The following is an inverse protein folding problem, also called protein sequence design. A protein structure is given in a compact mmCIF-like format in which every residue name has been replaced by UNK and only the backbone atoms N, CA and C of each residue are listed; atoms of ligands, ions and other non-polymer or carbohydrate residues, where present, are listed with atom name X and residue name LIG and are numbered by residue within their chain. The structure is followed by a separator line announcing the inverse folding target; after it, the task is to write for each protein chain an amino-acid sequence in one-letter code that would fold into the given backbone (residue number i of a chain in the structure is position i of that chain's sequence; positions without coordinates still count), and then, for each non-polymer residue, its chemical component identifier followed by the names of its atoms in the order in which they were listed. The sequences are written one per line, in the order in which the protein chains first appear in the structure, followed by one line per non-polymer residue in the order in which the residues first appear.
data_IF_873536247262
#
_entry.id   IF_873536247262
#
_cell.length_a   1.000
_cell.length_b   1.000
_cell.length_c   1.000
_cell.angle_alpha   90.00
_cell.angle_beta   90.00
_cell.angle_gamma   90.00
#
_symmetry.space_group_name_H-M   'P 1'
#
loop_
_entity.id
_entity.type
_entity.pdbx_description
1 polymer ?
#
# COMPACT_ATOMS: atom_id res chain seq x y z
N UNK A 1 -11.10 23.16 40.84
CA UNK A 1 -9.86 23.50 41.53
C UNK A 1 -10.00 23.40 43.17
N UNK A 2 -9.05 21.98 43.70
CA UNK A 2 -8.58 22.27 44.78
C UNK A 2 -8.55 22.10 45.95
N UNK A 3 -9.05 21.29 46.48
CA UNK A 3 -8.46 21.09 48.11
C UNK A 3 -8.45 20.20 48.51
N UNK A 4 -8.06 18.45 48.74
CA UNK A 4 -7.05 18.26 49.29
C UNK A 4 -6.99 18.29 51.12
N UNK A 5 -7.22 16.95 51.81
CA UNK A 5 -7.07 16.73 52.85
C UNK A 5 -7.78 15.77 53.49
N UNK A 6 -6.95 14.48 53.68
CA UNK A 6 -5.72 13.69 54.50
C UNK A 6 -6.74 13.15 56.02
N UNK A 7 -5.84 12.31 55.87
CA UNK A 7 -6.10 11.22 57.06
C UNK A 7 -7.02 9.90 57.10
N UNK A 8 -6.86 8.81 56.82
CA UNK A 8 -5.50 7.80 57.39
C UNK A 8 -6.50 6.98 58.51
N UNK A 9 -5.91 5.63 58.00
CA UNK A 9 -6.27 4.36 59.24
C UNK A 9 -7.08 3.37 58.46
N UNK A 10 -6.74 1.64 58.83
CA UNK A 10 -7.02 0.88 58.92
C UNK A 10 -7.21 -0.09 57.67
N UNK A 11 -6.82 -0.94 57.55
CA UNK A 11 -5.95 -1.94 58.61
C UNK A 11 -5.53 -3.24 57.09
N UNK A 12 -4.47 -3.79 57.56
CA UNK A 12 -3.78 -5.29 57.08
C UNK A 12 -4.74 -6.34 56.06
N UNK A 13 -4.03 -6.85 54.84
CA UNK A 13 -4.10 -8.30 54.97
C UNK A 13 -3.00 -8.79 53.79
N UNK A 14 -1.93 -8.95 55.01
CA UNK A 14 -0.66 -10.24 54.34
C UNK A 14 -1.27 -11.35 54.37
N UNK A 15 -0.52 -12.02 53.45
CA UNK A 15 -1.11 -13.11 51.93
C UNK A 15 0.05 -13.20 51.63
N UNK A 16 0.92 -13.74 52.42
CA UNK A 16 1.72 -15.47 52.31
C UNK A 16 2.15 -15.37 50.50
N UNK A 17 3.70 -15.45 50.13
CA UNK A 17 4.43 -15.70 49.63
C UNK A 17 4.34 -17.75 49.52
N UNK A 18 4.39 -18.30 48.39
CA UNK A 18 5.06 -19.79 48.70
C UNK A 18 5.92 -19.67 47.16
N UNK A 19 7.42 -19.65 47.11
CA UNK A 19 8.37 -20.56 46.51
C UNK A 19 8.44 -21.86 46.84
N UNK A 20 8.75 -23.20 46.29
CA UNK A 20 9.28 -23.93 46.45
C UNK A 20 9.13 -24.74 45.18
N UNK A 21 10.11 -25.63 44.77
CA UNK A 21 11.33 -25.94 44.60
C UNK A 21 12.29 -26.52 43.06
N UNK A 22 12.49 -25.74 42.15
CA UNK A 22 13.95 -26.55 41.70
C UNK A 22 12.90 -28.46 41.36
N UNK A 23 13.32 -28.62 40.29
CA UNK A 23 13.76 -29.56 39.62
C UNK A 23 14.43 -29.30 37.40
N UNK A 24 15.90 -29.37 37.88
CA UNK A 24 16.77 -28.81 36.89
C UNK A 24 16.19 -30.56 35.91
N UNK A 25 16.25 -30.64 34.76
CA UNK A 25 15.95 -31.97 33.60
C UNK A 25 17.06 -30.73 32.41
N UNK A 26 17.86 -31.18 32.42
CA UNK A 26 19.12 -30.74 31.40
C UNK A 26 18.90 -32.23 30.57
N UNK A 27 18.44 -32.27 29.52
CA UNK A 27 19.05 -33.39 28.80
C UNK A 27 18.78 -32.55 27.28
N UNK A 28 20.24 -32.51 26.56
CA UNK A 28 20.38 -32.19 25.42
C UNK A 28 19.94 -33.46 24.26
N UNK A 29 19.20 -33.25 23.29
CA UNK A 29 19.35 -33.73 22.12
C UNK A 29 19.05 -32.38 20.82
N UNK A 30 19.86 -32.14 20.03
CA UNK A 30 19.88 -31.33 18.99
C UNK A 30 18.35 -32.11 17.77
N UNK A 31 18.05 -32.00 18.26
CA UNK A 31 16.87 -32.44 16.48
C UNK A 31 16.84 -30.92 15.67
N UNK A 32 17.96 -30.80 14.93
CA UNK A 32 18.19 -29.75 13.88
C UNK A 32 17.44 -30.28 13.18
N UNK A 33 15.74 -29.45 13.20
CA UNK A 33 14.70 -29.75 12.24
C UNK A 33 15.26 -28.86 11.45
N UNK A 34 15.71 -29.48 9.99
CA UNK A 34 15.93 -28.80 9.13
C UNK A 34 14.54 -27.42 8.62
N UNK A 35 14.67 -26.08 8.72
CA UNK A 35 13.56 -25.50 8.60
C UNK A 35 13.53 -25.55 7.10
N UNK A 36 12.63 -26.44 6.78
CA UNK A 36 12.48 -26.44 5.07
C UNK A 36 11.75 -25.10 5.20
N UNK A 37 11.90 -24.08 4.90
CA UNK A 37 11.43 -22.48 4.07
C UNK A 37 11.14 -23.09 3.05
N UNK A 38 10.05 -23.68 2.60
CA UNK A 38 9.19 -23.23 1.45
C UNK A 38 8.53 -22.25 1.50
N UNK A 39 8.63 -21.69 1.01
CA UNK A 39 8.67 -20.42 -0.23
C UNK A 39 6.63 -20.58 -0.31
N UNK A 40 6.41 -20.24 -0.12
CA UNK A 40 4.89 -19.83 -0.48
C UNK A 40 4.88 -18.31 -0.92
N UNK A 41 4.90 -17.75 -2.40
CA UNK A 41 4.64 -16.84 -2.51
C UNK A 41 2.92 -17.15 -2.71
N UNK A 42 2.51 -16.77 -2.55
CA UNK A 42 0.71 -17.08 -2.21
C UNK A 42 -0.14 -17.15 -3.43
N UNK A 43 -0.62 -17.57 -4.11
CA UNK A 43 -1.49 -16.67 -4.96
C UNK A 43 -2.44 -16.01 -4.84
N UNK A 44 -2.70 -15.35 -3.41
CA UNK A 44 -3.77 -14.83 -3.25
C UNK A 44 -3.47 -13.30 -3.26
N UNK A 45 -2.32 -12.77 -3.20
CA UNK A 45 -1.96 -11.54 -3.53
C UNK A 45 -1.98 -11.21 -4.58
N UNK A 46 -1.28 -12.12 -6.04
CA UNK A 46 -1.58 -11.42 -7.37
C UNK A 46 -3.34 -11.50 -7.72
N UNK A 47 -3.96 -11.95 -7.00
CA UNK A 47 -5.10 -11.90 -7.80
C UNK A 47 -6.00 -10.68 -6.92
N UNK A 48 -5.09 -10.43 -5.28
CA UNK A 48 -5.63 -9.07 -5.13
C UNK A 48 -5.32 -8.08 -6.03
N UNK A 49 -3.97 -7.98 -6.40
CA UNK A 49 -3.45 -6.98 -7.07
C UNK A 49 -4.06 -7.16 -8.53
N UNK A 50 -4.49 -8.26 -9.41
CA UNK A 50 -5.47 -8.35 -10.57
C UNK A 50 -6.90 -7.21 -9.97
N UNK A 51 -7.63 -7.95 -9.02
CA UNK A 51 -9.08 -7.22 -8.47
C UNK A 51 -8.39 -5.73 -8.08
N UNK A 52 -7.40 -5.06 -7.46
CA UNK A 52 -6.82 -3.54 -7.39
C UNK A 52 -6.70 -3.28 -8.79
N UNK A 53 -6.48 -3.60 -9.55
CA UNK A 53 -5.98 -3.07 -10.72
C UNK A 53 -7.31 -2.75 -11.57
N UNK A 54 -7.74 -4.08 -11.54
CA UNK A 54 -9.69 -3.45 -12.29
C UNK A 54 -9.86 -2.32 -11.87
N UNK A 55 -10.28 -2.40 -10.34
CA UNK A 55 -10.97 -1.19 -9.87
C UNK A 55 -10.14 0.05 -9.68
N UNK A 56 -8.31 0.12 -9.92
CA UNK A 56 -7.84 1.52 -10.76
C UNK A 56 -8.09 1.73 -12.02
N UNK A 57 -8.24 0.82 -12.71
CA UNK A 57 -8.30 1.36 -14.42
C UNK A 57 -9.93 1.77 -14.54
N UNK A 58 -10.94 1.54 -13.80
CA UNK A 58 -12.16 1.80 -13.78
C UNK A 58 -11.98 3.57 -13.08
N UNK A 59 -11.60 3.31 -11.91
CA UNK A 59 -11.01 4.69 -11.13
C UNK A 59 -10.46 5.91 -12.12
N UNK A 60 -9.01 5.78 -13.19
CA UNK A 60 -8.60 6.79 -13.67
C UNK A 60 -9.72 6.76 -14.67
N UNK A 61 -10.37 5.95 -15.77
CA UNK A 61 -11.23 6.45 -16.89
C UNK A 61 -12.04 7.24 -16.38
N UNK A 62 -12.76 6.91 -15.09
CA UNK A 62 -14.08 7.98 -14.75
C UNK A 62 -13.45 9.09 -14.18
N UNK A 63 -11.64 9.17 -13.82
CA UNK A 63 -11.60 10.32 -12.97
C UNK A 63 -10.84 11.19 -14.81
N UNK A 64 -10.53 10.68 -15.71
CA UNK A 64 -10.15 11.48 -17.03
C UNK A 64 -11.48 12.04 -17.53
N UNK A 65 -12.77 11.38 -17.37
CA UNK A 65 -14.02 12.15 -18.06
C UNK A 65 -14.42 13.07 -17.24
N UNK A 66 -14.22 12.77 -15.75
CA UNK A 66 -14.75 14.08 -14.61
C UNK A 66 -13.98 15.34 -14.55
N UNK A 67 -12.23 15.24 -14.75
CA UNK A 67 -11.31 15.76 -15.12
C UNK A 67 -11.21 16.56 -16.66
N UNK A 68 -11.39 16.07 -17.52
CA UNK A 68 -11.09 16.53 -18.97
C UNK A 68 -10.05 16.31 -19.77
N UNK A 69 -8.97 15.50 -18.51
CA UNK A 69 -7.57 15.20 -18.97
C UNK A 69 -7.81 13.77 -19.65
N UNK A 70 -6.60 13.28 -20.62
CA UNK A 70 -6.12 12.53 -21.00
C UNK A 70 -5.24 11.74 -20.69
N UNK A 71 -5.01 10.84 -21.57
CA UNK A 71 -3.75 9.58 -21.14
C UNK A 71 -2.91 10.29 -21.43
N UNK A 72 -1.69 9.42 -21.10
CA UNK A 72 -0.14 9.82 -22.34
C UNK A 72 -0.62 9.06 -23.72
N UNK A 73 0.17 9.33 -24.60
CA UNK A 73 -0.24 9.40 -26.03
C UNK A 73 0.66 7.55 -26.50
N UNK A 74 1.66 7.45 -25.22
CA UNK A 74 1.81 5.74 -24.73
C UNK A 74 1.28 5.29 -23.56
N UNK A 75 0.54 4.11 -24.31
CA UNK A 75 -0.29 3.30 -23.26
C UNK A 75 0.47 2.45 -22.16
N UNK A 76 1.68 2.37 -22.44
CA UNK A 76 2.61 1.96 -21.80
C UNK A 76 3.23 2.62 -20.80
N UNK A 77 2.77 3.36 -20.52
CA UNK A 77 3.00 4.63 -19.69
C UNK A 77 2.15 4.03 -18.13
N UNK A 78 0.87 4.76 -18.52
CA UNK A 78 -0.56 4.83 -18.09
C UNK A 78 -0.65 3.40 -17.36
N UNK A 79 0.17 2.26 -17.94
CA UNK A 79 -0.25 1.04 -17.63
C UNK A 79 -0.10 0.52 -16.32
N UNK A 80 1.63 1.26 -16.59
CA UNK A 80 2.74 0.76 -15.43
C UNK A 80 2.45 1.51 -14.04
N UNK A 81 1.74 2.68 -14.50
CA UNK A 81 1.41 3.50 -13.31
C UNK A 81 0.04 3.18 -12.53
N UNK A 82 -1.07 2.47 -13.38
CA UNK A 82 -1.80 1.87 -12.81
C UNK A 82 -1.55 0.47 -11.88
N UNK A 83 -0.73 -0.12 -12.61
CA UNK A 83 -0.17 -1.47 -12.06
C UNK A 83 0.61 -0.79 -10.92
N UNK A 84 1.36 0.18 -10.27
CA UNK A 84 1.95 0.23 -9.30
C UNK A 84 1.08 0.98 -8.55
N UNK A 85 0.22 1.75 -8.60
CA UNK A 85 -0.90 2.60 -8.26
C UNK A 85 -2.17 1.28 -7.12
N UNK A 86 -2.45 -0.31 -8.18
CA UNK A 86 -2.58 -0.99 -7.89
C UNK A 86 -2.18 -2.21 -6.31
N UNK A 87 -0.53 -2.24 -6.59
CA UNK A 87 0.30 -3.12 -5.58
C UNK A 87 0.17 -2.01 -4.40
N UNK A 88 0.45 -0.53 -4.49
CA UNK A 88 0.55 0.09 -3.30
C UNK A 88 -0.45 0.09 -2.71
N UNK A 89 -2.17 0.23 -3.22
CA UNK A 89 -3.88 -0.11 -2.38
C UNK A 89 -3.20 -1.55 -1.79
N UNK A 90 -2.82 -2.71 -2.16
CA UNK A 90 -2.91 -3.43 -1.77
C UNK A 90 -1.56 -3.98 -0.62
N UNK A 91 -0.73 -3.57 -0.64
CA UNK A 91 0.23 -2.72 0.34
C UNK A 91 -0.12 -2.31 1.24
N UNK A 92 -0.17 -1.37 1.13
CA UNK A 92 -0.48 0.37 2.14
C UNK A 92 -1.32 0.46 2.41
N UNK A 93 -2.54 -0.30 1.86
CA UNK A 93 -4.12 0.08 1.81
C UNK A 93 -4.74 1.08 0.89
N UNK A 94 -3.79 2.05 0.34
CA UNK A 94 -4.12 3.74 -0.20
C UNK A 94 -3.10 3.41 -1.96
N UNK A 95 -3.71 4.17 -3.01
CA UNK A 95 -3.36 4.11 -3.65
C UNK A 95 -1.98 5.28 -3.99
N UNK A 96 -1.03 5.51 -2.95
CA UNK A 96 0.14 6.20 -3.00
C UNK A 96 0.89 6.17 -4.69
N UNK A 97 1.13 7.45 -5.06
CA UNK A 97 1.71 7.79 -6.53
C UNK A 97 3.14 6.79 -6.49
N UNK A 98 2.78 6.64 -7.50
CA UNK A 98 4.10 5.23 -7.80
C UNK A 98 5.42 6.21 -7.99
N UNK A 99 5.41 7.17 -8.59
CA UNK A 99 6.45 7.97 -9.87
C UNK A 99 7.29 8.81 -8.53
N UNK A 100 7.15 8.61 -7.35
CA UNK A 100 7.91 9.25 -5.90
C UNK A 100 8.60 8.36 -4.96
N UNK A 101 10.05 8.85 -4.91
CA UNK A 101 10.64 8.26 -3.52
C UNK A 101 10.18 8.22 -2.47
N UNK A 102 9.69 7.53 -1.22
CA UNK A 102 9.25 7.73 0.08
C UNK A 102 10.10 7.54 1.34
N UNK A 103 10.44 7.94 2.14
CA UNK A 103 11.25 7.15 3.64
C UNK A 103 10.68 6.13 4.15
N UNK A 104 9.28 6.73 4.23
CA UNK A 104 8.21 5.58 4.67
C UNK A 104 6.63 5.86 4.34
N UNK A 105 6.84 5.26 3.49
CA UNK A 105 5.70 5.01 2.64
C UNK A 105 4.33 4.75 3.76
N UNK A 106 4.58 4.30 5.01
CA UNK A 106 3.30 3.91 5.65
C UNK A 106 2.57 5.00 6.40
N UNK A 107 3.84 6.23 6.51
CA UNK A 107 3.19 7.48 7.40
C UNK A 107 2.83 8.32 6.13
N UNK A 108 3.12 8.15 4.85
CA UNK A 108 3.07 9.04 3.85
C UNK A 108 1.16 8.29 3.16
N UNK A 109 1.23 7.00 3.24
CA UNK A 109 -0.04 6.35 2.93
C UNK A 109 -1.18 7.10 3.93
N UNK A 110 -0.93 7.43 5.11
CA UNK A 110 -1.86 7.47 6.40
C UNK A 110 -2.18 9.44 6.16
N UNK A 111 -1.01 9.92 5.72
CA UNK A 111 -1.51 11.49 5.97
C UNK A 111 -2.11 11.87 4.40
N UNK A 112 -2.17 11.14 2.84
CA UNK A 112 -2.66 10.87 2.16
C UNK A 112 -2.91 12.51 1.41
N UNK A 113 -2.08 12.99 1.53
CA UNK A 113 -1.02 14.18 0.36
C UNK A 113 -1.00 13.30 -1.04
N UNK A 114 -0.48 12.63 -1.19
CA UNK A 114 0.09 11.86 -1.95
C UNK A 114 -0.61 10.47 -2.57
N UNK A 115 -1.83 10.35 -1.83
CA UNK A 115 -2.78 9.18 -2.09
C UNK A 115 -3.02 9.52 -3.49
N UNK A 116 -3.68 8.89 -4.64
CA UNK A 116 -3.84 9.20 -5.87
C UNK A 116 -5.47 8.89 -6.45
N UNK A 117 -6.29 10.22 -6.41
CA UNK A 117 -5.68 11.77 -6.96
C UNK A 117 -4.97 12.72 -5.93
N UNK A 118 -3.63 12.97 -6.07
CA UNK A 118 -2.65 13.59 -5.18
C UNK A 118 -3.55 14.95 -4.85
N UNK A 119 -2.85 15.72 -3.82
CA UNK A 119 -3.33 17.36 -3.79
C UNK A 119 -2.92 18.11 -5.19
N UNK A 120 -1.52 18.07 -5.75
CA UNK A 120 -1.32 18.41 -6.90
C UNK A 120 -2.38 18.50 -8.22
N UNK A 121 -3.01 17.34 -8.44
CA UNK A 121 -3.64 16.87 -9.22
C UNK A 121 -5.04 17.34 -9.26
N UNK A 122 -5.31 17.32 -8.09
CA UNK A 122 -6.74 17.90 -7.63
C UNK A 122 -6.57 19.47 -7.14
N UNK A 123 -5.59 20.05 -7.35
CA UNK A 123 -5.98 21.78 -6.97
C UNK A 123 -5.46 22.29 -8.32
N UNK A 124 -4.32 21.56 -9.27
CA UNK A 124 -3.73 22.13 -10.38
C UNK A 124 -3.26 21.30 -11.44
N UNK A 125 -4.51 20.43 -11.61
CA UNK A 125 -4.06 19.33 -12.35
C UNK A 125 -3.29 19.06 -13.23
N UNK A 126 -2.00 18.85 -12.13
CA UNK A 126 -0.60 18.42 -13.07
C UNK A 126 -0.42 17.10 -11.96
N UNK A 127 -0.20 16.15 -13.07
CA UNK A 127 0.10 15.04 -13.03
C UNK A 127 1.86 14.48 -12.98
N UNK A 128 2.27 14.36 -12.17
CA UNK A 128 3.52 14.59 -12.75
C UNK A 128 4.09 12.47 -12.57
N UNK A 129 3.07 11.46 -12.71
CA UNK A 129 2.68 10.54 -12.76
C UNK A 129 2.79 10.07 -14.71
N UNK A 130 2.43 11.08 -15.22
CA UNK A 130 2.05 10.96 -16.58
C UNK A 130 0.61 10.76 -17.01
N UNK A 131 -0.28 9.82 -15.80
CA UNK A 131 -1.54 9.58 -16.14
C UNK A 131 -2.68 10.24 -16.35
N UNK A 132 -2.75 11.74 -15.77
CA UNK A 132 -3.64 12.72 -16.43
C UNK A 132 -3.08 13.80 -16.71
N UNK A 133 -3.17 14.05 -18.16
CA UNK A 133 -2.64 15.11 -18.87
C UNK A 133 -3.77 16.18 -19.24
N UNK A 134 -3.55 17.39 -19.06
CA UNK A 134 -4.00 18.55 -20.03
C UNK A 134 -3.98 18.50 -21.00
N UNK A 135 -5.12 19.22 -22.14
CA UNK A 135 -4.50 18.79 -23.60
C UNK A 135 -3.61 19.85 -24.48
N UNK A 136 -3.41 20.53 -23.41
CA UNK A 136 -1.69 21.73 -23.34
C UNK A 136 -0.06 21.20 -23.63
N UNK A 137 -0.53 19.75 -22.83
CA UNK A 137 0.87 18.82 -22.78
C UNK A 137 1.16 18.28 -24.18
N UNK A 138 2.31 18.16 -24.88
CA UNK A 138 3.03 17.55 -26.13
C UNK A 138 2.41 16.24 -25.91
N UNK A 139 2.62 15.08 -24.49
CA UNK A 139 2.57 13.70 -24.23
C UNK A 139 1.11 13.32 -24.02
N UNK A 140 0.24 14.58 -24.51
CA UNK A 140 -1.57 14.34 -24.08
C UNK A 140 -1.96 13.42 -25.67
N UNK A 141 -1.85 12.19 -25.55
CA UNK A 141 -2.77 11.42 -26.40
C UNK A 141 -4.62 12.07 -26.53
N UNK A 142 -5.49 11.48 -27.43
CA UNK A 142 -6.97 11.75 -27.53
C UNK A 142 -7.54 10.44 -26.23
N UNK A 143 -7.06 9.31 -25.88
CA UNK A 143 -7.51 8.46 -25.07
C UNK A 143 -8.06 8.97 -23.80
N UNK A 144 -9.08 8.56 -23.78
CA UNK A 144 -9.44 8.96 -22.31
C UNK A 144 -10.03 7.24 -21.68
N UNK A 145 -9.86 6.40 -22.07
CA UNK A 145 -10.82 5.29 -22.00
C UNK A 145 -9.53 3.79 -22.19
N UNK A 146 -8.57 3.05 -21.26
CA UNK A 146 -8.15 2.20 -21.58
C UNK A 146 -8.93 1.17 -20.43
N UNK A 147 -9.03 -0.06 -21.40
CA UNK A 147 -9.04 -1.65 -20.81
C UNK A 147 -8.04 -2.54 -19.86
N UNK A 148 -8.72 -2.99 -19.05
CA UNK A 148 -7.75 -4.43 -18.50
C UNK A 148 -6.82 -4.87 -19.09
N UNK A 149 -7.32 -5.65 -20.07
CA UNK A 149 -6.55 -6.23 -20.49
C UNK A 149 -5.67 -5.48 -21.76
N UNK A 150 -5.32 -3.96 -22.10
CA UNK A 150 -4.68 -3.60 -22.81
C UNK A 150 -3.62 -3.36 -21.30
N UNK A 151 -4.07 -3.03 -20.45
CA UNK A 151 -2.97 -2.61 -19.26
C UNK A 151 -2.40 -4.07 -18.84
N UNK A 152 -2.97 -4.79 -19.02
CA UNK A 152 -1.79 -6.37 -18.59
C UNK A 152 -1.31 -6.62 -19.65
N UNK A 153 -1.21 -6.43 -21.07
CA UNK A 153 -0.25 -6.92 -21.84
C UNK A 153 0.58 -5.87 -22.11
N UNK A 154 0.74 -4.70 -21.40
CA UNK A 154 1.63 -4.04 -21.59
C UNK A 154 2.51 -3.94 -20.55
N UNK A 155 2.19 -4.28 -19.27
CA UNK A 155 2.81 -5.12 -18.35
C UNK A 155 3.68 -5.97 -17.76
N UNK A 156 2.89 -7.46 -19.01
CA UNK A 156 3.31 -8.37 -19.12
C UNK A 156 4.69 -8.14 -20.29
N UNK A 157 4.48 -7.65 -21.19
CA UNK A 157 5.66 -7.48 -21.93
C UNK A 157 6.98 -7.02 -21.77
N UNK A 158 6.79 -5.87 -20.55
CA UNK A 158 7.80 -4.79 -19.48
C UNK A 158 8.47 -6.02 -18.53
N UNK A 159 8.20 -7.05 -17.86
CA UNK A 159 8.29 -8.41 -17.36
C UNK A 159 8.92 -9.47 -17.49
N UNK A 160 8.85 -9.43 -18.79
CA UNK A 160 9.69 -10.47 -19.56
C UNK A 160 10.72 -10.10 -20.12
N UNK A 161 11.48 -9.08 -20.41
CA UNK A 161 13.08 -8.51 -20.36
C UNK A 161 13.89 -8.75 -19.34
N UNK A 162 13.67 -8.80 -18.03
CA UNK A 162 14.42 -9.47 -17.02
C UNK A 162 14.65 -10.91 -16.31
#
# INVERSE_FOLDING_TARGET
EREMRGAVLCLLALGACRCSALRVGVSRSAARGRVSVRMLEQPDEQEKIAKALKAMTGFANSYCKNTGTTYCSDPSIPSVVLKGLAEHKVTLGAPLCPCRHYEDKEAEAKDGYWNCPCVPMRERHECHCMLFLTADNEFAGDNQNLTVEEVESYTTEMGSIM
#
